data_IF_772671831931
#
_entry.id   IF_772671831931
#
_cell.length_a   1.000
_cell.length_b   1.000
_cell.length_c   1.000
_cell.angle_alpha   90.00
_cell.angle_beta   90.00
_cell.angle_gamma   90.00
#
_symmetry.space_group_name_H-M   'P 1'
#
loop_
_entity.id
_entity.type
_entity.pdbx_description
1 polymer ?
#
# COMPACT_ATOMS: atom_id res chain seq x y z
N UNK A 1 4.98 -2.35 19.13
CA UNK A 1 6.28 -3.04 19.88
C UNK A 1 7.14 -2.69 20.42
N UNK A 2 7.15 -3.06 21.92
CA UNK A 2 8.08 -2.82 22.79
C UNK A 2 9.33 -3.59 22.46
N UNK A 3 10.42 -3.36 22.50
CA UNK A 3 11.94 -3.49 22.20
C UNK A 3 12.35 -3.50 23.71
N UNK A 4 12.90 -4.86 24.44
CA UNK A 4 13.42 -4.97 25.21
C UNK A 4 14.92 -5.28 24.83
N UNK A 5 15.86 -5.01 25.21
CA UNK A 5 17.60 -5.37 25.54
C UNK A 5 17.89 -6.23 26.96
N UNK A 6 18.36 -7.01 25.99
CA UNK A 6 18.38 -8.07 26.70
C UNK A 6 19.91 -8.33 27.10
N UNK A 7 20.27 -8.04 29.05
CA UNK A 7 22.28 -8.08 29.14
C UNK A 7 22.23 -9.14 30.05
N UNK A 8 22.64 -10.29 29.57
CA UNK A 8 22.84 -11.62 30.69
C UNK A 8 24.45 -11.00 31.08
N UNK A 9 24.41 -11.01 32.44
CA UNK A 9 25.59 -10.92 33.19
C UNK A 9 26.22 -12.67 33.72
N UNK A 10 27.43 -12.96 33.33
CA UNK A 10 27.86 -14.33 33.67
C UNK A 10 28.49 -13.75 35.55
N UNK A 11 27.96 -14.86 36.89
CA UNK A 11 28.65 -14.89 37.51
C UNK A 11 27.62 -16.28 38.06
N UNK A 12 28.94 -17.24 38.35
CA UNK A 12 28.55 -18.41 38.89
C UNK A 12 27.76 -18.48 39.93
N UNK A 13 26.79 -19.34 40.03
CA UNK A 13 25.92 -20.29 41.06
C UNK A 13 24.60 -20.13 41.72
N UNK A 14 24.04 -20.55 41.77
CA UNK A 14 22.55 -21.23 41.73
C UNK A 14 21.38 -21.04 40.65
N UNK A 15 20.18 -21.61 40.56
CA UNK A 15 19.33 -21.95 39.29
C UNK A 15 18.76 -20.57 39.74
N UNK A 16 18.93 -19.45 39.34
CA UNK A 16 18.10 -18.78 39.18
C UNK A 16 17.17 -18.65 37.95
N UNK A 17 15.85 -18.73 38.42
CA UNK A 17 14.56 -18.28 38.06
C UNK A 17 15.29 -17.30 36.73
N UNK A 18 15.14 -17.51 35.39
CA UNK A 18 15.73 -16.46 34.23
C UNK A 18 14.33 -15.79 34.15
N UNK A 19 14.31 -14.75 35.18
CA UNK A 19 13.50 -13.64 34.65
C UNK A 19 13.51 -12.51 33.95
N UNK A 20 12.75 -12.60 33.88
CA UNK A 20 12.75 -10.77 32.50
C UNK A 20 13.20 -9.43 32.79
N UNK A 21 14.21 -9.08 33.19
CA UNK A 21 14.52 -7.69 33.57
C UNK A 21 13.90 -6.50 32.55
N UNK A 22 12.64 -6.48 33.03
CA UNK A 22 12.76 -5.03 32.33
C UNK A 22 13.69 -4.13 32.36
N UNK A 23 13.30 -3.50 31.65
CA UNK A 23 13.81 -1.47 31.81
C UNK A 23 13.34 -0.72 32.10
N UNK A 24 13.84 -0.06 33.14
CA UNK A 24 13.15 1.42 33.80
C UNK A 24 11.85 2.01 32.33
N UNK A 25 10.83 2.21 33.08
CA UNK A 25 9.87 2.89 32.14
C UNK A 25 10.26 3.75 31.34
N UNK A 26 10.99 4.77 31.79
CA UNK A 26 12.12 6.06 30.87
C UNK A 26 12.70 5.41 29.60
N UNK A 27 12.55 4.55 29.37
CA UNK A 27 13.61 3.95 28.34
C UNK A 27 13.28 3.33 27.39
N UNK A 28 12.35 2.68 27.37
CA UNK A 28 11.25 2.29 26.56
C UNK A 28 10.75 3.60 25.49
N UNK A 29 11.01 3.05 24.04
CA UNK A 29 10.55 3.35 23.29
C UNK A 29 9.22 3.38 22.31
N UNK A 30 8.75 3.81 21.85
CA UNK A 30 7.25 3.91 21.03
C UNK A 30 7.69 3.94 19.48
N UNK A 31 6.87 2.85 18.77
CA UNK A 31 7.44 3.03 17.15
C UNK A 31 5.68 2.25 16.44
N UNK A 32 5.59 3.52 16.67
CA UNK A 32 3.88 3.54 16.00
C UNK A 32 3.62 3.81 14.43
N UNK A 33 3.43 3.18 13.79
CA UNK A 33 3.25 2.94 11.99
C UNK A 33 1.58 2.95 11.81
N UNK A 34 1.50 3.80 10.62
CA UNK A 34 0.32 3.61 9.94
C UNK A 34 0.18 2.12 9.37
N UNK A 35 -1.29 1.52 9.95
CA UNK A 35 -1.20 0.05 9.11
C UNK A 35 -1.61 -0.26 8.15
N UNK A 36 -0.87 -1.52 7.28
CA UNK A 36 -0.70 -1.29 6.03
C UNK A 36 -2.21 -1.84 5.62
N UNK A 37 -3.14 -2.00 6.17
CA UNK A 37 -4.82 -1.75 5.98
C UNK A 37 -4.97 -0.54 5.56
N UNK A 38 -4.82 0.19 6.36
CA UNK A 38 -4.93 1.88 6.05
C UNK A 38 -4.69 2.31 4.52
N UNK A 39 -3.33 2.27 4.56
CA UNK A 39 -2.10 2.63 3.88
C UNK A 39 -3.02 1.63 2.71
N UNK A 40 -3.38 0.36 2.55
CA UNK A 40 -4.01 -0.48 1.24
C UNK A 40 -5.06 0.14 0.74
N UNK A 41 -6.03 0.58 1.76
CA UNK A 41 -7.46 1.60 1.75
C UNK A 41 -7.69 2.96 0.89
N UNK A 42 -6.13 4.01 1.04
CA UNK A 42 -5.78 4.35 0.64
C UNK A 42 -5.43 4.36 -0.95
N UNK A 43 -4.45 3.74 -1.00
CA UNK A 43 -4.51 3.19 -2.39
C UNK A 43 -4.96 2.99 -3.27
N UNK A 44 -6.16 2.14 -3.21
CA UNK A 44 -7.57 1.93 -3.54
C UNK A 44 -7.97 3.15 -3.55
N UNK A 45 -8.81 3.68 -3.01
CA UNK A 45 -9.26 5.32 -3.05
C UNK A 45 -8.15 5.90 -4.40
N UNK A 46 -7.03 6.11 -4.28
CA UNK A 46 -6.59 6.66 -5.21
C UNK A 46 -6.12 5.77 -6.66
N UNK A 47 -6.11 4.94 -6.50
CA UNK A 47 -6.57 4.16 -7.69
C UNK A 47 -7.67 4.21 -8.52
N UNK A 48 -8.80 4.58 -8.01
CA UNK A 48 -10.58 4.76 -8.18
C UNK A 48 -10.60 6.27 -8.64
N UNK A 49 -9.83 6.88 -8.16
CA UNK A 49 -9.95 8.64 -8.89
C UNK A 49 -8.85 8.56 -10.22
N UNK A 50 -9.96 8.92 -11.26
CA UNK A 50 -9.70 8.99 -12.60
C UNK A 50 -8.07 9.93 -13.17
N UNK A 51 -8.21 10.87 -12.27
CA UNK A 51 -6.96 11.87 -12.45
C UNK A 51 -6.01 11.68 -11.84
N UNK A 52 -5.78 10.99 -11.00
CA UNK A 52 -5.08 9.98 -10.07
C UNK A 52 -4.41 8.61 -11.19
N UNK A 53 -5.21 8.12 -11.12
CA UNK A 53 -5.05 6.73 -11.99
C UNK A 53 -4.66 7.62 -13.08
N UNK A 54 -4.81 8.25 -14.01
CA UNK A 54 -4.23 8.63 -15.50
C UNK A 54 -3.05 8.98 -15.21
N UNK A 55 -2.31 9.45 -14.54
CA UNK A 55 -0.61 9.87 -13.99
C UNK A 55 0.16 8.87 -13.31
N UNK A 56 -0.45 7.45 -12.83
CA UNK A 56 -0.14 6.65 -12.44
C UNK A 56 0.53 5.53 -13.33
N UNK A 57 1.51 5.09 -13.44
CA UNK A 57 2.47 3.91 -14.35
C UNK A 57 1.87 2.30 -13.89
N UNK A 58 1.73 1.59 -14.70
CA UNK A 58 1.08 0.38 -14.34
C UNK A 58 1.92 -0.53 -15.15
N UNK A 59 1.89 -1.79 -14.00
CA UNK A 59 3.20 -2.41 -14.48
C UNK A 59 1.96 -4.33 -14.67
N UNK A 60 2.89 -5.36 -15.28
CA UNK A 60 1.67 -6.45 -15.31
C UNK A 60 1.56 -7.33 -13.63
N UNK A 61 1.09 -7.54 -13.21
CA UNK A 61 0.47 -8.46 -12.37
C UNK A 61 1.94 -9.78 -12.14
N UNK A 62 2.88 -9.27 -11.22
CA UNK A 62 4.04 -9.65 -11.11
C UNK A 62 3.79 -11.74 -10.97
N UNK A 63 2.29 -11.58 -10.72
CA UNK A 63 1.77 -13.40 -9.90
C UNK A 63 1.53 -14.34 -11.83
N UNK A 64 1.24 -13.26 -12.74
CA UNK A 64 0.60 -13.55 -13.73
C UNK A 64 1.61 -14.58 -14.76
N UNK A 65 1.36 -15.92 -14.96
CA UNK A 65 1.66 -16.81 -15.65
C UNK A 65 0.88 -17.32 -16.92
N UNK A 66 1.25 -18.14 -17.77
CA UNK A 66 0.20 -18.54 -19.18
C UNK A 66 0.36 -20.30 -18.68
N UNK A 67 -1.34 -20.40 -18.94
CA UNK A 67 -0.88 -22.14 -18.99
C UNK A 67 -2.33 -22.70 -19.54
N UNK A 68 -1.63 -22.84 -20.67
CA UNK A 68 -1.91 -24.12 -21.93
C UNK A 68 -2.59 -22.08 -22.61
N UNK A 69 -4.30 -22.23 -23.01
CA UNK A 69 -4.78 -20.59 -23.57
C UNK A 69 -5.18 -20.03 -22.44
N UNK A 70 -4.80 -19.71 -21.30
CA UNK A 70 -4.87 -19.05 -20.58
C UNK A 70 -4.12 -18.29 -19.86
N UNK A 71 -3.99 -17.06 -19.41
CA UNK A 71 -3.31 -16.70 -18.13
C UNK A 71 -3.87 -16.54 -17.04
N UNK A 72 -2.95 -16.85 -15.65
CA UNK A 72 -3.46 -17.13 -14.53
C UNK A 72 -2.64 -16.23 -13.33
N UNK A 73 -3.41 -15.75 -12.63
CA UNK A 73 -3.09 -15.01 -11.74
C UNK A 73 -3.21 -14.93 -10.53
N UNK A 74 -3.21 -13.95 -9.32
CA UNK A 74 -3.72 -13.52 -8.21
C UNK A 74 -3.91 -12.25 -8.20
N UNK A 75 -5.57 -12.32 -7.82
CA UNK A 75 -6.31 -11.11 -7.70
C UNK A 75 -6.48 -11.24 -6.10
N UNK A 76 -6.76 -10.14 -5.71
CA UNK A 76 -7.55 -10.24 -4.30
C UNK A 76 -8.80 -9.01 -4.05
N UNK A 77 -9.63 -9.44 -3.40
CA UNK A 77 -11.14 -9.03 -2.95
C UNK A 77 -10.82 -8.91 -1.35
N UNK A 78 -11.54 -7.85 -1.17
CA UNK A 78 -11.87 -7.58 0.27
C UNK A 78 -12.96 -8.00 0.39
N UNK A 79 -12.90 -9.05 1.65
CA UNK A 79 -13.87 -9.80 2.54
C UNK A 79 -13.91 -9.11 3.66
N UNK A 80 -14.42 -8.83 4.66
CA UNK A 80 -14.64 -8.49 6.10
C UNK A 80 -13.31 -7.57 6.64
N UNK A 81 -13.01 -6.33 5.79
CA UNK A 81 -11.88 -5.53 5.19
C UNK A 81 -10.78 -6.53 5.29
N UNK A 82 -10.10 -8.00 5.14
CA UNK A 82 -9.39 -7.94 4.93
C UNK A 82 -8.91 -8.44 3.28
N UNK A 83 -7.95 -8.62 2.99
CA UNK A 83 -7.87 -8.98 1.11
C UNK A 83 -7.37 -10.35 1.29
N UNK A 84 -8.11 -11.09 0.96
CA UNK A 84 -8.41 -12.49 0.14
C UNK A 84 -7.76 -12.74 -1.06
N UNK A 85 -6.91 -13.65 -1.31
CA UNK A 85 -6.35 -13.71 -2.60
C UNK A 85 -7.00 -14.97 -3.25
N UNK A 86 -7.17 -14.49 -4.74
CA UNK A 86 -8.19 -15.86 -5.38
C UNK A 86 -7.23 -15.97 -6.61
N UNK A 87 -7.01 -17.61 -7.42
CA UNK A 87 -6.33 -17.47 -8.50
C UNK A 87 -7.48 -17.41 -9.67
N UNK A 88 -7.14 -16.01 -10.43
CA UNK A 88 -7.60 -16.25 -11.32
C UNK A 88 -7.51 -16.30 -12.64
N UNK A 89 -8.05 -16.18 -13.92
CA UNK A 89 -7.66 -16.47 -15.09
C UNK A 89 -8.42 -15.90 -16.11
N UNK A 90 -7.73 -15.64 -17.00
CA UNK A 90 -8.16 -14.39 -18.43
C UNK A 90 -7.69 -15.68 -20.06
N UNK A 91 -8.54 -15.33 -21.13
CA UNK A 91 -8.55 -15.84 -21.82
C UNK A 91 -7.14 -15.58 -22.76
N UNK A 92 -5.99 -16.60 -23.09
CA UNK A 92 -5.10 -15.81 -23.95
C UNK A 92 -5.07 -15.12 -25.18
N UNK A 93 -4.71 -13.71 -25.54
CA UNK A 93 -5.03 -13.12 -26.41
C UNK A 93 -3.42 -12.38 -26.94
N UNK A 94 -3.30 -12.39 -28.14
CA UNK A 94 -1.97 -11.86 -28.37
C UNK A 94 -2.29 -10.29 -28.10
N UNK A 95 -3.00 -9.78 -27.91
CA UNK A 95 -3.35 -7.75 -28.12
C UNK A 95 -3.18 -7.97 -26.20
N UNK A 96 -3.58 -8.70 -25.87
CA UNK A 96 -3.27 -9.26 -23.86
C UNK A 96 -2.07 -9.12 -23.79
N UNK A 97 -0.75 -10.31 -24.54
CA UNK A 97 0.28 -10.42 -24.25
C UNK A 97 1.18 -8.87 -24.65
N UNK A 98 0.58 -8.17 -25.73
CA UNK A 98 1.01 -6.91 -26.60
C UNK A 98 0.98 -5.66 -25.23
N UNK A 99 -0.03 -5.88 -24.85
CA UNK A 99 -0.27 -4.60 -23.56
C UNK A 99 0.98 -5.17 -22.62
N UNK A 100 0.57 -6.67 -22.09
CA UNK A 100 2.02 -6.83 -20.98
C UNK A 100 3.39 -6.76 -21.60
N UNK A 101 3.48 -6.68 -22.47
CA UNK A 101 5.25 -6.16 -23.45
C UNK A 101 4.98 -4.86 -22.55
N UNK A 102 4.31 -4.19 -23.13
CA UNK A 102 4.19 -2.82 -23.07
C UNK A 102 4.52 -2.11 -21.60
N UNK A 103 3.96 -2.74 -21.24
CA UNK A 103 3.80 -2.42 -19.52
C UNK A 103 4.81 -2.94 -18.57
N UNK A 104 6.10 -4.02 -18.98
CA UNK A 104 7.09 -4.79 -18.26
C UNK A 104 8.09 -3.38 -17.67
N UNK A 105 8.02 -2.14 -18.23
CA UNK A 105 9.16 -1.16 -17.83
C UNK A 105 8.13 0.38 -16.88
N UNK A 106 6.88 -0.38 -16.94
CA UNK A 106 5.66 0.48 -16.58
C UNK A 106 5.59 1.83 -17.50
N UNK A 107 4.02 1.88 -17.65
CA UNK A 107 3.20 2.85 -18.14
C UNK A 107 2.07 3.19 -18.41
N UNK A 108 2.12 4.76 -18.47
CA UNK A 108 0.87 5.35 -18.07
C UNK A 108 -0.23 4.54 -19.01
N UNK A 109 -1.65 5.42 -18.93
CA UNK A 109 -2.53 4.61 -19.58
C UNK A 109 -2.48 5.68 -21.00
N UNK A 110 -1.90 6.62 -21.02
CA UNK A 110 -1.65 7.56 -22.32
C UNK A 110 -0.60 7.02 -23.23
N UNK A 111 0.75 6.80 -22.47
CA UNK A 111 1.29 6.06 -23.76
C UNK A 111 1.00 5.10 -23.94
N UNK A 112 0.30 3.84 -23.36
CA UNK A 112 -0.45 2.70 -23.39
C UNK A 112 -1.00 3.16 -25.06
N UNK A 113 -1.79 4.18 -24.70
CA UNK A 113 -2.79 4.25 -25.85
C UNK A 113 -1.87 5.41 -26.86
N UNK A 114 -0.96 6.06 -26.81
CA UNK A 114 -0.08 6.45 -27.70
C UNK A 114 -0.08 5.14 -28.46
N UNK A 115 1.06 4.09 -28.01
CA UNK A 115 1.79 2.72 -28.70
C UNK A 115 0.88 2.10 -29.58
N UNK A 116 -0.62 1.94 -28.97
CA UNK A 116 -1.39 1.12 -29.55
C UNK A 116 -2.36 1.16 -30.54
N UNK A 117 -2.95 3.19 -30.05
CA UNK A 117 -3.98 3.34 -31.17
C UNK A 117 -3.61 3.22 -32.21
N UNK A 118 -4.03 2.44 -33.21
CA UNK A 118 -3.63 2.69 -34.55
C UNK A 118 -4.78 3.61 -35.13
N UNK A 119 -5.77 3.77 -34.68
CA UNK A 119 -7.14 4.11 -35.20
C UNK A 119 -8.03 5.07 -34.30
N UNK A 120 -8.16 6.64 -34.70
CA UNK A 120 -8.62 7.52 -33.37
C UNK A 120 -10.18 7.03 -33.76
N UNK A 121 -11.33 6.35 -33.77
CA UNK A 121 -12.39 5.43 -34.11
C UNK A 121 -12.72 4.58 -33.06
N UNK A 122 -11.21 4.17 -32.42
CA UNK A 122 -11.76 2.96 -31.52
C UNK A 122 -10.70 3.12 -30.28
N UNK A 123 -10.39 4.68 -30.04
CA UNK A 123 -9.53 4.86 -28.66
C UNK A 123 -10.03 4.78 -27.25
N UNK A 124 -11.59 5.14 -27.30
CA UNK A 124 -12.83 5.08 -26.38
C UNK A 124 -12.62 3.74 -25.58
N UNK A 125 -13.22 2.43 -26.66
CA UNK A 125 -13.13 1.34 -26.67
C UNK A 125 -11.73 0.52 -25.92
N UNK A 126 -10.49 1.05 -26.34
CA UNK A 126 -9.89 0.59 -26.09
C UNK A 126 -9.20 1.11 -24.44
N UNK A 127 -9.39 2.33 -24.39
CA UNK A 127 -9.42 3.06 -23.12
C UNK A 127 -9.66 2.46 -22.17
N UNK A 128 -11.27 2.11 -22.11
CA UNK A 128 -11.99 1.16 -21.36
C UNK A 128 -11.57 -0.31 -21.21
N UNK A 129 -10.68 -0.60 -22.13
CA UNK A 129 -10.35 -2.13 -22.11
C UNK A 129 -8.63 -2.17 -20.99
N UNK A 130 -8.36 -0.83 -20.95
CA UNK A 130 -7.11 -0.56 -20.16
C UNK A 130 -7.65 -0.92 -18.77
N UNK A 131 -8.92 0.15 -18.69
CA UNK A 131 -9.69 -0.15 -17.46
C UNK A 131 -10.09 -0.80 -16.78
N UNK A 132 -10.56 -2.10 -17.62
CA UNK A 132 -10.76 -3.13 -17.05
C UNK A 132 -9.84 -4.15 -16.99
N UNK A 133 -8.83 -3.93 -17.67
CA UNK A 133 -7.57 -5.01 -17.47
C UNK A 133 -6.67 -4.84 -16.15
N UNK A 134 -7.19 -2.80 -15.31
CA UNK A 134 -6.58 -2.43 -14.40
C UNK A 134 -7.36 -3.17 -12.98
N UNK A 135 -8.51 -3.04 -13.49
CA UNK A 135 -9.60 -3.16 -12.31
C UNK A 135 -9.65 -4.70 -12.14
N UNK A 136 -9.56 -5.63 -13.17
CA UNK A 136 -9.46 -6.92 -13.31
C UNK A 136 -8.10 -7.36 -12.18
N UNK A 137 -6.79 -6.26 -12.07
CA UNK A 137 -5.78 -6.28 -11.51
C UNK A 137 -4.82 -7.52 -12.27
N UNK A 138 -5.17 -7.63 -13.69
CA UNK A 138 -3.89 -7.74 -14.60
C UNK A 138 -2.72 -6.93 -15.07
N UNK A 139 -2.94 -5.58 -15.01
CA UNK A 139 -2.28 -4.60 -14.56
C UNK A 139 -2.58 -4.04 -12.95
N UNK A 140 -1.45 -3.83 -12.41
CA UNK A 140 -1.24 -3.20 -11.17
C UNK A 140 -0.45 -1.93 -11.10
N UNK A 141 -0.88 -1.18 -10.64
CA UNK A 141 -0.18 0.60 -10.22
C UNK A 141 1.24 0.22 -9.23
N UNK A 142 2.05 1.27 -9.67
CA UNK A 142 2.88 1.69 -8.96
C UNK A 142 2.96 1.66 -7.61
N UNK A 143 1.59 1.75 -6.88
CA UNK A 143 1.29 1.98 -5.72
C UNK A 143 1.13 0.84 -5.41
N UNK A 144 1.14 -0.12 -5.37
CA UNK A 144 0.80 -1.46 -4.71
C UNK A 144 1.62 -1.57 -3.54
N UNK A 145 1.33 -2.34 -2.61
CA UNK A 145 2.02 -2.36 -1.44
C UNK A 145 2.91 -3.72 -1.28
N UNK A 146 4.05 -3.04 -1.02
CA UNK A 146 5.10 -4.43 -0.82
C UNK A 146 5.37 -4.70 0.46
N UNK A 147 5.53 -6.28 0.90
CA UNK A 147 5.04 -7.02 2.29
C UNK A 147 6.56 -6.32 3.35
N UNK A 148 7.60 -6.35 2.05
CA UNK A 148 8.70 -5.68 3.20
C UNK A 148 9.54 -4.69 2.38
N UNK A 149 10.21 -3.97 3.28
CA UNK A 149 10.84 -2.86 2.58
C UNK A 149 10.84 -1.70 4.44
N UNK A 150 10.72 -0.96 3.22
CA UNK A 150 10.55 1.06 3.86
C UNK A 150 9.10 0.59 4.46
N UNK A 151 8.92 1.88 5.31
CA UNK A 151 7.61 1.94 5.59
C UNK A 151 6.01 2.43 4.49
N UNK A 152 5.30 1.81 4.89
CA UNK A 152 4.54 1.82 3.53
C UNK A 152 3.59 2.87 3.06
N UNK A 153 3.27 3.92 4.26
CA UNK A 153 3.33 5.16 4.07
C UNK A 153 3.91 6.36 3.92
N UNK A 154 5.17 5.91 4.47
CA UNK A 154 6.54 6.83 3.45
C UNK A 154 6.97 6.89 2.29
N UNK A 155 6.69 5.31 2.06
CA UNK A 155 6.84 5.16 0.31
C UNK A 155 5.76 5.83 -0.85
N UNK A 156 4.32 5.51 -0.10
CA UNK A 156 3.34 5.92 -0.77
C UNK A 156 3.41 7.31 -0.86
N UNK A 157 3.93 8.04 0.56
CA UNK A 157 4.53 9.80 0.16
C UNK A 157 5.13 9.90 -0.71
N UNK A 158 6.42 9.46 -0.68
CA UNK A 158 7.12 9.64 -2.20
C UNK A 158 7.04 9.79 -3.00
N UNK A 159 6.15 8.43 -3.70
CA UNK A 159 5.77 8.35 -4.86
C UNK A 159 3.99 9.02 -5.45
N UNK A 160 3.41 9.66 -4.22
CA UNK A 160 2.41 10.81 -4.41
C UNK A 160 2.73 12.25 -5.09
N UNK A 161 3.64 12.42 -4.25
CA UNK A 161 4.80 13.82 -4.28
C UNK A 161 4.72 14.02 -5.87
N UNK A 162 5.29 12.97 -6.75
CA UNK A 162 5.54 12.99 -8.39
C UNK A 162 4.02 13.07 -9.29
N UNK A 163 2.34 13.25 -8.65
CA UNK A 163 1.27 13.41 -9.39
C UNK A 163 0.55 14.55 -9.19
N UNK A 164 0.83 15.47 -9.97
CA UNK A 164 -0.19 16.79 -9.49
C UNK A 164 -1.34 16.52 -9.20
N UNK A 165 -1.72 15.47 -9.26
CA UNK A 165 -3.59 15.35 -8.71
C UNK A 165 -3.81 15.52 -6.94
N UNK A 166 -2.40 14.30 -6.77
CA UNK A 166 -2.61 13.94 -5.35
C UNK A 166 -2.26 14.71 -4.48
N UNK A 167 -2.20 16.27 -4.68
CA UNK A 167 -1.63 17.48 -3.71
C UNK A 167 -2.63 17.22 -2.38
N UNK A 168 -3.49 17.07 -2.73
CA UNK A 168 -4.83 16.91 -1.32
C UNK A 168 -4.14 15.73 -0.56
N UNK A 169 -4.00 14.40 -0.97
CA UNK A 169 -3.64 13.29 -0.36
C UNK A 169 -2.20 13.65 0.60
N UNK A 170 -0.78 13.94 -0.54
CA UNK A 170 0.20 14.15 0.19
C UNK A 170 0.04 15.13 1.42
N UNK A 171 -0.76 15.83 1.08
CA UNK A 171 -0.71 17.36 2.25
C UNK A 171 -1.40 16.58 3.75
N UNK A 172 -2.77 15.43 3.32
CA UNK A 172 -3.13 14.45 4.31
C UNK A 172 -2.47 13.69 5.09
N UNK A 173 -1.22 13.20 3.79
CA UNK A 173 -0.54 12.00 4.59
C UNK A 173 0.91 12.56 5.20
N UNK A 174 1.22 13.71 5.23
CA UNK A 174 2.29 14.69 5.55
C UNK A 174 1.73 14.84 7.07
N UNK A 175 0.36 15.23 7.25
CA UNK A 175 0.06 15.78 8.68
C UNK A 175 -0.51 14.21 9.24
N UNK A 176 -0.52 13.45 8.62
CA UNK A 176 -0.71 11.89 9.66
C UNK A 176 0.79 11.64 9.95
N UNK A 177 2.24 11.70 9.05
CA UNK A 177 3.39 11.47 9.64
C UNK A 177 3.78 12.04 10.66
N UNK A 178 3.67 13.04 10.53
CA UNK A 178 4.04 14.30 11.52
C UNK A 178 3.36 14.11 12.36
N UNK A 179 2.20 13.47 12.67
CA UNK A 179 1.56 13.35 13.90
C UNK A 179 2.07 12.13 14.54
N UNK A 180 2.63 11.11 13.72
CA UNK A 180 2.82 9.59 14.08
C UNK A 180 4.08 9.99 14.30
N UNK A 181 4.85 10.67 13.98
CA UNK A 181 6.59 10.95 14.43
C UNK A 181 6.20 12.13 15.90
N UNK A 182 5.19 12.65 16.04
CA UNK A 182 5.31 13.44 17.64
C UNK A 182 4.71 12.29 18.68
N UNK A 183 3.99 11.66 17.95
CA UNK A 183 3.40 10.56 19.50
C UNK A 183 4.97 9.60 19.39
N UNK A 184 5.26 9.02 19.06
CA UNK A 184 6.98 8.54 19.01
C UNK A 184 8.13 9.11 19.68
N UNK A 185 8.09 9.88 19.44
CA UNK A 185 8.73 11.36 20.02
C UNK A 185 8.82 11.34 21.43
N UNK A 186 7.22 11.31 21.74
CA UNK A 186 6.60 11.97 23.21
C UNK A 186 6.85 10.65 24.11
N UNK A 187 6.54 11.38 25.68
CA UNK A 187 7.27 10.31 26.60
C UNK A 187 5.99 9.35 26.71
N UNK A 188 6.06 7.93 26.83
CA UNK A 188 4.70 6.92 27.51
C UNK A 188 3.55 7.75 27.90
N UNK A 189 2.39 7.15 27.89
CA UNK A 189 1.00 8.21 28.63
C UNK A 189 0.43 9.50 28.01
N UNK A 190 0.63 9.52 26.38
CA UNK A 190 0.20 10.09 25.67
C UNK A 190 -1.50 10.13 25.70
N UNK A 191 -2.37 11.37 25.86
CA UNK A 191 -4.04 11.34 26.03
C UNK A 191 -4.27 10.99 24.39
N UNK A 192 -5.37 10.05 24.78
CA UNK A 192 -5.95 9.28 23.26
C UNK A 192 -6.33 10.04 22.35
N UNK A 193 -6.25 11.27 22.84
CA UNK A 193 -6.86 12.69 21.76
C UNK A 193 -5.97 12.70 20.88
N UNK A 194 -4.57 12.70 20.85
CA UNK A 194 -3.52 12.96 19.85
C UNK A 194 -3.48 11.72 18.98
N UNK A 195 -3.85 10.18 19.10
CA UNK A 195 -4.18 9.39 18.51
C UNK A 195 -5.17 9.55 17.50
N UNK A 196 -6.58 10.07 18.03
CA UNK A 196 -8.18 10.64 17.51
C UNK A 196 -7.79 11.58 16.19
N UNK A 197 -6.82 12.41 16.71
CA UNK A 197 -6.16 13.75 15.72
C UNK A 197 -6.23 12.74 13.96
N UNK A 198 -5.37 11.45 14.01
CA UNK A 198 -5.13 10.72 13.08
C UNK A 198 -6.62 9.85 12.40
N UNK A 199 -7.15 9.67 13.06
CA UNK A 199 -8.62 8.92 13.22
C UNK A 199 -9.23 10.08 11.85
N UNK A 200 -9.67 11.23 12.97
CA UNK A 200 -10.18 12.19 12.17
C UNK A 200 -9.96 12.97 10.77
N UNK A 201 -8.37 12.71 10.41
CA UNK A 201 -8.25 13.02 9.34
C UNK A 201 -7.80 11.77 8.27
N UNK A 202 -8.39 10.95 8.71
CA UNK A 202 -8.86 9.41 7.84
C UNK A 202 -9.96 9.80 7.42
N UNK A 203 -11.38 9.86 8.45
CA UNK A 203 -12.45 10.11 8.12
C UNK A 203 -12.72 11.84 7.31
N UNK A 204 -12.22 12.58 7.42
CA UNK A 204 -12.22 13.62 6.28
C UNK A 204 -11.88 13.30 5.25
N UNK A 205 -11.12 12.33 4.86
CA UNK A 205 -10.69 11.71 3.59
C UNK A 205 -11.36 10.69 3.36
N UNK A 206 -12.38 10.42 3.61
CA UNK A 206 -13.04 9.53 3.46
C UNK A 206 -12.40 7.84 3.07
N UNK A 207 -11.26 7.70 4.38
CA UNK A 207 -10.43 6.13 4.07
C UNK A 207 -11.17 5.52 4.94
N UNK A 208 -11.59 4.25 4.41
CA UNK A 208 -12.27 3.04 5.60
C UNK A 208 -10.92 2.76 6.38
N UNK A 209 -10.93 2.65 7.62
CA UNK A 209 -10.26 1.61 8.57
C UNK A 209 -10.76 0.93 9.67
N UNK A 210 -10.43 0.08 10.62
CA UNK A 210 -10.99 -0.51 11.73
C UNK A 210 -10.24 -0.08 12.81
N UNK A 211 -11.01 0.73 13.92
CA UNK A 211 -10.08 1.69 15.20
C UNK A 211 -8.81 0.35 15.54
N UNK A 212 -9.10 -1.30 15.68
CA UNK A 212 -8.59 -1.75 16.55
C UNK A 212 -7.14 -1.77 15.28
N UNK A 213 -6.70 -1.61 14.32
CA UNK A 213 -6.14 -1.80 13.60
C UNK A 213 -5.63 -0.58 12.51
N UNK A 214 -5.56 0.30 13.10
CA UNK A 214 -4.87 1.78 12.88
C UNK A 214 -3.44 1.97 12.48
N UNK A 215 -2.86 1.46 13.43
CA UNK A 215 -1.47 1.32 13.81
C UNK A 215 -0.52 -0.25 14.03
N UNK A 216 0.38 -0.36 13.73
CA UNK A 216 1.19 -1.22 13.91
C UNK A 216 2.42 -0.76 15.06
#
# INVERSE_FOLDING_TARGET
HFTANHQTSNTEAEPKTEGVILSEFEKYNKHLRLDMQVTGALIEKLIKEKEIRNQLKFYPNSSLYRLGNQYRYLEYHYENKFRKYHVSGIAFNEFITLILQYAQAGITIRELMDALANNEANQEHFENYVHQLIDAQILISELELTVTGEDAAGRLLKQLKNIASASEYVAMLEKILIQIQHINQSKIGLPVSEYRKIETMLKEADIPYEASKLFQ
#
